data_IF_234655753257
#
_entry.id   IF_234655753257
#
_cell.length_a   1.000
_cell.length_b   1.000
_cell.length_c   1.000
_cell.angle_alpha   90.00
_cell.angle_beta   90.00
_cell.angle_gamma   90.00
#
_symmetry.space_group_name_H-M   'P 1'
#
loop_
_entity.id
_entity.type
_entity.pdbx_description
1 polymer ?
#
# COMPACT_ATOMS: atom_id res chain seq x y z
N UNK A 1 -45.28 0.64 15.16
CA UNK A 1 -44.34 0.78 14.97
C UNK A 1 -43.54 0.92 16.30
N UNK A 2 -42.48 0.59 16.94
CA UNK A 2 -42.01 0.73 18.21
C UNK A 2 -41.45 2.20 18.68
N UNK A 3 -41.73 2.83 19.80
CA UNK A 3 -41.00 4.23 20.41
C UNK A 3 -39.68 4.25 20.55
N UNK A 4 -39.04 2.78 20.16
CA UNK A 4 -38.21 2.50 20.45
C UNK A 4 -36.97 2.39 19.25
N UNK A 5 -37.31 2.15 18.35
CA UNK A 5 -37.05 1.87 17.08
C UNK A 5 -36.97 3.50 16.54
N UNK A 6 -38.02 4.36 16.23
CA UNK A 6 -37.82 6.04 16.08
C UNK A 6 -36.64 6.64 16.69
N UNK A 7 -36.93 6.61 18.34
CA UNK A 7 -35.85 7.05 19.18
C UNK A 7 -34.33 6.95 18.40
N UNK A 8 -34.11 5.65 18.05
CA UNK A 8 -32.79 4.94 17.97
C UNK A 8 -32.59 5.54 16.48
N UNK A 9 -33.42 5.63 15.57
CA UNK A 9 -33.18 5.78 14.39
C UNK A 9 -32.51 7.61 14.54
N UNK A 10 -33.63 8.51 15.02
CA UNK A 10 -33.31 9.96 15.55
C UNK A 10 -32.14 9.85 15.76
N UNK A 11 -31.24 9.05 16.86
CA UNK A 11 -30.34 9.60 17.91
C UNK A 11 -28.89 9.12 16.63
N UNK A 12 -29.14 8.20 16.07
CA UNK A 12 -28.20 7.68 14.49
C UNK A 12 -28.00 8.89 13.37
N UNK A 13 -29.31 9.22 13.09
CA UNK A 13 -29.74 10.67 12.03
C UNK A 13 -28.93 11.83 12.95
N UNK A 14 -28.96 11.99 14.24
CA UNK A 14 -28.22 13.01 15.01
C UNK A 14 -26.93 12.64 15.24
N UNK A 15 -26.40 11.87 15.18
CA UNK A 15 -24.86 11.06 14.95
C UNK A 15 -23.92 11.01 13.46
N UNK A 16 -25.27 11.06 12.57
CA UNK A 16 -24.75 11.39 11.14
C UNK A 16 -24.62 12.63 10.71
N UNK A 17 -25.26 13.30 11.20
CA UNK A 17 -25.20 14.67 11.03
C UNK A 17 -24.09 15.30 11.56
N UNK A 18 -23.55 14.92 12.84
CA UNK A 18 -22.80 15.56 13.74
C UNK A 18 -21.08 15.14 12.92
N UNK A 19 -21.10 13.95 12.51
CA UNK A 19 -20.35 13.36 11.69
C UNK A 19 -19.96 14.05 9.97
N UNK A 20 -21.48 14.90 9.45
CA UNK A 20 -20.69 14.96 8.40
C UNK A 20 -19.84 17.09 8.37
N UNK A 21 -19.83 17.11 9.74
CA UNK A 21 -19.07 18.47 9.97
C UNK A 21 -17.29 17.96 9.51
N UNK A 22 -17.43 16.42 10.24
CA UNK A 22 -15.96 16.32 9.84
C UNK A 22 -15.57 15.47 7.93
N UNK A 23 -16.25 15.88 7.21
CA UNK A 23 -16.32 15.13 5.82
C UNK A 23 -15.04 15.39 5.31
N UNK A 24 -14.04 16.35 5.63
CA UNK A 24 -12.86 16.94 5.28
C UNK A 24 -11.24 15.94 6.18
N UNK A 25 -12.37 15.34 7.38
CA UNK A 25 -10.89 14.55 7.99
C UNK A 25 -10.22 13.75 7.46
N UNK A 26 -11.23 12.26 6.82
CA UNK A 26 -10.56 11.75 6.70
C UNK A 26 -9.95 11.89 5.02
N UNK A 27 -10.46 12.62 4.08
CA UNK A 27 -9.57 12.76 3.13
C UNK A 27 -8.08 13.70 3.15
N UNK A 28 -7.94 14.77 4.31
CA UNK A 28 -6.60 15.22 4.63
C UNK A 28 -5.99 14.21 5.57
N UNK A 29 -6.59 13.22 6.02
CA UNK A 29 -5.68 12.59 6.79
C UNK A 29 -5.00 11.15 5.83
N UNK A 30 -5.96 10.43 5.16
CA UNK A 30 -4.82 10.07 3.17
C UNK A 30 -4.44 10.45 3.00
N UNK A 31 -4.06 11.93 2.52
CA UNK A 31 -3.50 12.51 1.96
C UNK A 31 -2.27 13.10 2.64
N UNK A 32 -2.09 13.42 3.66
CA UNK A 32 -0.95 13.49 4.84
C UNK A 32 0.18 12.28 5.06
N UNK A 33 -0.79 10.85 4.84
CA UNK A 33 -0.11 9.77 4.73
C UNK A 33 0.55 9.62 3.56
N UNK A 34 -0.59 9.55 2.08
CA UNK A 34 0.17 9.51 0.75
C UNK A 34 1.08 10.38 0.16
N UNK A 35 1.02 11.34 0.55
CA UNK A 35 1.18 12.68 -0.34
C UNK A 35 3.13 12.31 -0.28
N UNK A 36 3.40 12.10 1.48
CA UNK A 36 5.32 12.17 1.70
C UNK A 36 5.76 10.72 0.89
N UNK A 37 4.80 9.69 0.82
CA UNK A 37 5.70 8.30 0.28
C UNK A 37 5.04 8.44 -1.16
N UNK A 38 4.34 8.90 -2.19
CA UNK A 38 4.72 9.59 -3.57
C UNK A 38 5.49 10.56 -3.77
N UNK A 39 5.73 11.38 -3.20
CA UNK A 39 6.52 12.39 -3.49
C UNK A 39 8.21 11.98 -3.46
N UNK A 40 8.12 11.29 -2.65
CA UNK A 40 9.76 10.65 -2.08
C UNK A 40 10.10 9.63 -3.47
N UNK A 41 9.25 8.85 -3.73
CA UNK A 41 8.90 7.54 -4.69
C UNK A 41 9.00 8.08 -5.70
N UNK A 42 8.53 9.35 -6.20
CA UNK A 42 8.73 9.97 -7.52
C UNK A 42 10.46 10.88 -7.34
N UNK A 43 10.61 11.51 -6.41
CA UNK A 43 11.68 11.90 -6.68
C UNK A 43 12.98 11.13 -6.48
N UNK A 44 12.84 9.84 -5.84
CA UNK A 44 13.59 8.64 -6.01
C UNK A 44 14.21 8.55 -6.99
N UNK A 45 12.90 8.24 -8.50
CA UNK A 45 13.01 7.56 -9.67
C UNK A 45 13.76 9.03 -10.70
N UNK A 46 13.01 10.23 -10.28
CA UNK A 46 13.41 11.38 -11.08
C UNK A 46 15.41 11.38 -10.75
N UNK A 47 15.80 11.14 -9.86
CA UNK A 47 16.79 11.56 -9.61
C UNK A 47 17.80 9.87 -9.25
N UNK A 48 17.32 8.68 -9.86
CA UNK A 48 18.08 7.36 -9.64
C UNK A 48 17.97 7.00 -11.03
N UNK A 49 18.68 5.76 -10.94
CA UNK A 49 18.91 5.39 -12.74
C UNK A 49 17.35 4.64 -12.61
N UNK A 50 17.21 4.65 -14.10
CA UNK A 50 15.77 3.54 -14.49
C UNK A 50 16.53 2.34 -14.48
N UNK A 51 15.41 1.18 -13.42
CA UNK A 51 15.65 -0.16 -13.44
C UNK A 51 14.29 -0.79 -13.74
N UNK A 52 13.86 -0.24 -14.73
CA UNK A 52 12.67 -0.90 -15.36
C UNK A 52 13.45 -1.90 -16.52
N UNK A 53 12.92 -2.91 -16.51
CA UNK A 53 12.85 -3.40 -18.12
C UNK A 53 11.70 -3.61 -18.96
N UNK A 54 11.73 -4.09 -19.95
CA UNK A 54 10.51 -4.08 -20.77
C UNK A 54 9.62 -5.51 -20.36
N UNK A 55 10.34 -6.49 -20.06
CA UNK A 55 10.20 -7.66 -19.67
C UNK A 55 9.00 -7.44 -18.04
N UNK A 56 9.16 -6.72 -17.51
CA UNK A 56 9.01 -5.99 -16.32
C UNK A 56 7.04 -5.26 -16.60
N UNK A 57 6.81 -4.42 -17.62
CA UNK A 57 5.95 -3.99 -18.01
C UNK A 57 4.39 -4.90 -18.75
N UNK A 58 3.31 -5.12 -17.56
CA UNK A 58 2.28 -5.47 -17.92
C UNK A 58 1.10 -5.03 -19.30
N UNK A 59 0.22 -5.64 -19.55
CA UNK A 59 -0.28 -5.22 -20.68
C UNK A 59 -1.07 -4.36 -19.89
N UNK A 60 -1.53 -3.58 -20.63
CA UNK A 60 -1.00 -2.71 -22.14
C UNK A 60 -0.09 -1.59 -22.36
N UNK A 61 0.93 -1.46 -20.91
CA UNK A 61 1.58 -0.88 -20.57
C UNK A 61 3.52 -1.44 -21.70
N UNK A 62 3.37 -2.65 -21.48
CA UNK A 62 4.25 -3.33 -22.37
C UNK A 62 4.07 -2.35 -23.61
N UNK A 63 3.60 -1.93 -24.07
CA UNK A 63 3.33 -1.25 -25.62
C UNK A 63 4.27 -0.40 -25.82
N UNK A 64 4.48 0.49 -24.53
CA UNK A 64 4.98 2.10 -23.86
C UNK A 64 6.80 1.50 -23.80
N UNK A 65 7.50 2.24 -24.82
CA UNK A 65 8.56 2.28 -24.55
C UNK A 65 9.29 2.15 -22.75
N UNK A 66 10.60 1.82 -22.24
CA UNK A 66 10.34 1.69 -20.74
C UNK A 66 11.07 2.99 -20.22
N UNK A 67 11.88 3.36 -20.95
CA UNK A 67 12.09 5.30 -20.77
C UNK A 67 10.59 6.23 -20.95
N UNK A 68 9.75 5.72 -21.38
CA UNK A 68 8.33 6.75 -21.76
C UNK A 68 7.36 6.58 -19.98
N UNK A 69 7.86 4.64 -20.14
CA UNK A 69 6.79 4.27 -19.00
C UNK A 69 7.76 4.92 -17.14
N UNK A 70 8.82 4.73 -17.49
CA UNK A 70 9.93 5.29 -16.17
C UNK A 70 9.39 7.02 -15.65
N UNK A 71 9.41 7.80 -17.13
CA UNK A 71 9.19 9.01 -16.86
C UNK A 71 7.58 9.60 -16.42
N UNK A 72 7.01 8.38 -16.76
CA UNK A 72 5.46 9.34 -17.04
C UNK A 72 5.05 8.58 -15.47
N UNK A 73 5.54 7.57 -14.74
CA UNK A 73 5.60 7.07 -13.45
C UNK A 73 6.12 8.25 -12.34
N UNK A 74 7.36 8.31 -12.65
CA UNK A 74 8.21 9.19 -11.91
C UNK A 74 7.32 10.27 -11.45
N UNK A 75 7.09 11.14 -12.91
CA UNK A 75 6.27 12.46 -12.43
C UNK A 75 5.51 12.17 -12.06
N UNK A 76 4.48 11.21 -12.96
CA UNK A 76 2.92 11.39 -12.18
C UNK A 76 2.96 10.97 -10.66
N UNK A 77 4.06 10.29 -9.87
CA UNK A 77 4.02 10.42 -8.78
C UNK A 77 4.76 11.46 -7.93
N UNK A 78 5.30 12.23 -8.44
CA UNK A 78 5.90 13.74 -8.21
C UNK A 78 5.09 14.76 -7.85
N UNK A 79 4.63 15.21 -9.02
CA UNK A 79 3.65 16.16 -9.34
C UNK A 79 2.30 15.48 -8.67
N UNK A 80 1.98 14.22 -9.07
CA UNK A 80 0.50 14.14 -8.43
C UNK A 80 0.88 14.17 -6.82
N UNK A 81 1.59 13.59 -6.72
CA UNK A 81 1.94 13.88 -4.71
C UNK A 81 1.90 15.19 -4.06
N UNK A 82 2.33 16.39 -4.89
CA UNK A 82 2.24 17.19 -4.85
C UNK A 82 0.76 18.24 -4.81
N UNK A 83 0.10 17.57 -5.84
CA UNK A 83 -1.15 18.21 -5.94
C UNK A 83 -2.40 17.41 -4.71
N UNK A 84 -2.14 15.83 -4.36
CA UNK A 84 -2.76 15.09 -3.58
C UNK A 84 -2.40 16.07 -2.00
N UNK A 85 -1.04 16.20 -1.70
CA UNK A 85 -0.65 17.11 -0.32
C UNK A 85 -1.71 18.38 -0.26
N UNK A 86 -1.71 19.08 -1.36
CA UNK A 86 -2.61 20.53 -1.37
C UNK A 86 -3.84 19.99 -1.64
N UNK A 87 -4.30 18.53 -1.76
CA UNK A 87 -5.85 18.64 -2.60
C UNK A 87 -6.35 19.61 -3.50
N UNK A 88 -5.30 19.53 -4.53
CA UNK A 88 -5.69 20.23 -6.16
C UNK A 88 -5.72 19.65 -6.98
N UNK A 89 -7.13 19.49 -7.59
CA UNK A 89 -7.50 18.37 -8.46
C UNK A 89 -7.16 16.76 -8.48
N UNK A 90 -7.66 16.87 -6.81
CA UNK A 90 -7.12 15.67 -6.10
C UNK A 90 -8.37 14.37 -6.83
N UNK A 91 -9.08 14.52 -7.62
CA UNK A 91 -9.69 13.20 -7.95
C UNK A 91 -9.08 12.93 -9.51
N UNK A 92 -8.60 13.79 -10.17
CA UNK A 92 -8.21 14.06 -11.27
C UNK A 92 -6.86 13.12 -11.00
N UNK A 93 -5.60 13.60 -10.21
CA UNK A 93 -4.66 12.81 -9.89
C UNK A 93 -4.61 11.39 -8.98
N UNK A 94 -5.59 11.18 -8.51
CA UNK A 94 -6.09 10.06 -8.07
C UNK A 94 -5.97 8.79 -8.69
N UNK A 95 -6.58 9.38 -10.21
CA UNK A 95 -6.41 7.77 -11.35
C UNK A 95 -5.19 7.64 -11.83
N UNK A 96 -4.57 9.01 -12.51
CA UNK A 96 -2.88 8.17 -12.67
C UNK A 96 -2.50 7.50 -11.55
N UNK A 97 -2.54 8.24 -10.49
CA UNK A 97 -1.41 7.51 -9.48
C UNK A 97 -2.17 5.67 -8.89
N UNK A 98 -3.44 5.94 -9.12
CA UNK A 98 -3.77 4.69 -8.63
C UNK A 98 -3.59 3.56 -10.03
N UNK A 99 -3.44 3.90 -11.20
CA UNK A 99 -2.51 3.29 -12.19
C UNK A 99 -1.07 2.61 -12.05
N UNK A 100 -0.44 3.84 -10.92
CA UNK A 100 1.02 3.47 -11.15
C UNK A 100 0.95 2.32 -10.08
N UNK A 101 0.20 2.35 -9.08
CA UNK A 101 0.08 1.82 -7.78
C UNK A 101 -0.49 0.01 -8.44
N UNK A 102 -1.16 -0.03 -9.42
CA UNK A 102 -1.31 -1.11 -9.93
C UNK A 102 -0.13 -1.63 -10.89
N UNK A 103 0.33 -0.92 -11.61
CA UNK A 103 1.47 -1.34 -12.41
C UNK A 103 2.63 -1.89 -11.23
N UNK A 104 2.66 -0.86 -10.57
CA UNK A 104 3.56 -1.33 -9.42
C UNK A 104 3.43 -2.92 -8.67
N UNK A 105 2.07 -2.61 -8.27
CA UNK A 105 1.72 -4.52 -7.83
C UNK A 105 2.06 -5.60 -9.10
N UNK A 106 2.06 -5.40 -9.91
CA UNK A 106 1.55 -6.13 -11.06
C UNK A 106 3.48 -7.16 -11.58
N UNK A 107 3.88 -5.36 -11.67
CA UNK A 107 5.35 -5.56 -12.39
C UNK A 107 6.19 -5.87 -11.40
N UNK A 108 6.48 -5.29 -10.59
CA UNK A 108 7.20 -4.91 -9.42
C UNK A 108 7.44 -6.49 -8.46
N UNK A 109 6.00 -5.78 -7.51
CA UNK A 109 5.81 -6.63 -6.41
C UNK A 109 5.20 -8.36 -6.33
N UNK A 110 4.68 -8.66 -7.74
CA UNK A 110 3.65 -9.52 -7.91
C UNK A 110 4.51 -11.30 -6.97
N UNK A 111 5.34 -11.02 -7.70
CA UNK A 111 6.78 -12.26 -7.56
C UNK A 111 6.80 -12.66 -6.28
N UNK A 112 6.84 -11.36 -5.59
CA UNK A 112 6.95 -11.26 -3.69
C UNK A 112 6.34 -11.76 -3.12
N UNK A 113 4.67 -12.09 -3.66
CA UNK A 113 3.43 -12.44 -2.83
C UNK A 113 3.18 -10.89 -2.17
N UNK A 114 1.98 -11.22 -0.99
CA UNK A 114 1.05 -10.75 -0.35
C UNK A 114 2.10 -9.43 0.47
N UNK A 115 2.65 -10.01 1.42
CA UNK A 115 3.65 -9.60 2.79
C UNK A 115 4.70 -8.26 1.56
N UNK A 116 4.05 -7.59 2.42
CA UNK A 116 6.08 -6.08 2.34
C UNK A 116 6.43 -6.45 3.28
N UNK A 117 6.51 -7.25 4.40
CA UNK A 117 7.50 -7.76 5.29
C UNK A 117 7.68 -9.37 5.31
N UNK A 118 8.83 -9.64 5.65
CA UNK A 118 9.02 -11.43 5.48
C UNK A 118 8.55 -11.70 6.66
N UNK A 119 7.73 -12.68 7.04
CA UNK A 119 7.01 -13.58 8.55
C UNK A 119 8.57 -14.22 9.01
N UNK A 120 8.99 -13.65 10.22
CA UNK A 120 9.88 -14.53 10.58
C UNK A 120 10.04 -15.89 10.71
N UNK A 121 8.84 -16.64 10.62
CA UNK A 121 8.16 -17.85 10.92
C UNK A 121 6.84 -18.18 10.23
N UNK A 122 7.52 -18.44 8.85
CA UNK A 122 6.38 -19.13 7.84
C UNK A 122 5.49 -20.18 8.42
N UNK A 123 4.19 -20.51 8.25
CA UNK A 123 3.80 -21.83 8.92
C UNK A 123 4.49 -23.02 8.22
N UNK A 124 4.75 -23.63 9.21
CA UNK A 124 4.76 -24.90 8.78
C UNK A 124 4.31 -26.08 7.15
N UNK A 125 2.91 -25.62 7.79
CA UNK A 125 2.06 -26.40 6.85
C UNK A 125 2.71 -26.00 5.46
N UNK A 126 2.92 -24.61 5.34
CA UNK A 126 3.10 -24.22 4.09
C UNK A 126 4.53 -23.96 2.98
N UNK A 127 5.37 -24.77 3.76
CA UNK A 127 6.65 -25.23 3.30
C UNK A 127 6.26 -27.08 3.04
N UNK A 128 6.76 -27.59 1.39
CA UNK A 128 6.52 -28.30 0.64
C UNK A 128 7.81 -28.97 1.35
N UNK A 129 7.22 -30.41 1.47
CA UNK A 129 8.14 -31.47 1.90
C UNK A 129 8.33 -32.16 3.00
N UNK A 130 7.65 -30.78 4.06
CA UNK A 130 7.58 -30.91 5.69
C UNK A 130 6.01 -32.13 6.10
N UNK A 131 6.60 -32.44 6.92
CA UNK A 131 5.15 -33.70 7.47
C UNK A 131 3.77 -32.77 8.13
N UNK A 132 4.22 -31.55 8.43
CA UNK A 132 2.80 -30.85 8.43
C UNK A 132 2.10 -30.18 7.19
N UNK A 133 3.16 -30.35 6.12
CA UNK A 133 2.50 -30.03 5.17
C UNK A 133 2.17 -31.15 4.17
N UNK A 134 2.43 -32.10 4.90
CA UNK A 134 1.90 -33.41 3.81
C UNK A 134 0.45 -33.87 5.22
N UNK A 135 0.73 -33.93 6.43
CA UNK A 135 -0.63 -34.35 6.94
C UNK A 135 -1.97 -32.57 7.11
N UNK A 136 -1.70 -32.09 6.29
CA UNK A 136 -2.60 -30.31 5.78
C UNK A 136 -4.06 -30.99 5.07
N UNK A 137 -5.01 -30.32 5.50
CA UNK A 137 -5.92 -30.73 4.18
C UNK A 137 -5.88 -29.46 4.01
N UNK A 138 -6.40 -29.45 2.44
CA UNK A 138 -6.73 -28.27 1.59
C UNK A 138 -7.51 -26.87 2.38
N UNK A 139 -8.26 -26.77 3.41
CA UNK A 139 -8.60 -25.77 3.92
C UNK A 139 -7.95 -25.17 5.06
N UNK A 140 -6.98 -26.07 5.61
CA UNK A 140 -5.89 -25.10 6.81
C UNK A 140 -4.84 -24.58 6.03
N UNK A 141 -4.57 -25.08 4.54
CA UNK A 141 -3.41 -24.62 3.68
C UNK A 141 -3.95 -23.80 2.98
N UNK A 142 -5.08 -23.35 2.73
CA UNK A 142 -5.55 -22.15 1.97
C UNK A 142 -5.72 -20.86 3.10
N UNK A 143 -6.63 -21.30 4.51
CA UNK A 143 -6.11 -20.30 5.39
C UNK A 143 -5.09 -19.72 5.86
N UNK A 144 -3.81 -20.54 6.21
CA UNK A 144 -2.45 -20.72 6.55
C UNK A 144 -1.79 -20.37 5.23
N UNK A 145 -2.00 -20.39 4.50
CA UNK A 145 -0.28 -19.95 3.07
C UNK A 145 -1.46 -19.03 1.98
N UNK A 146 -2.28 -18.50 2.27
CA UNK A 146 -3.33 -17.75 1.10
C UNK A 146 -2.37 -16.50 0.79
N UNK A 147 -1.05 -16.01 2.22
CA UNK A 147 -0.73 -15.00 1.88
C UNK A 147 0.88 -15.48 1.94
N UNK A 148 1.15 -16.49 1.77
CA UNK A 148 2.78 -17.09 1.67
C UNK A 148 2.87 -17.47 0.23
N UNK A 149 4.24 -17.39 -0.10
CA UNK A 149 4.62 -18.23 -1.91
C UNK A 149 5.85 -18.12 -1.08
N UNK A 150 6.59 -19.79 -2.40
CA UNK A 150 7.87 -19.41 -2.36
C UNK A 150 8.98 -18.30 -2.01
N UNK A 151 9.17 -17.65 -2.60
CA UNK A 151 9.92 -16.29 -2.40
C UNK A 151 10.07 -15.75 -0.86
N UNK A 152 8.05 -15.83 -0.55
CA UNK A 152 8.49 -15.20 1.10
C UNK A 152 8.58 -16.32 2.07
N UNK A 153 8.87 -17.31 1.94
CA UNK A 153 9.53 -18.55 2.49
C UNK A 153 10.71 -18.41 2.34
N UNK A 154 11.80 -18.24 1.17
CA UNK A 154 12.92 -17.91 1.04
C UNK A 154 13.28 -16.55 1.62
N UNK A 155 12.62 -15.59 1.59
CA UNK A 155 13.32 -14.33 2.32
C UNK A 155 12.76 -14.65 4.20
N UNK A 156 12.23 -15.60 4.50
CA UNK A 156 11.88 -15.83 5.77
C UNK A 156 13.35 -16.51 6.40
N UNK A 157 13.89 -17.74 5.52
CA UNK A 157 14.93 -18.63 5.40
C UNK A 157 16.18 -17.50 5.77
N UNK A 158 16.42 -16.85 4.61
CA UNK A 158 17.59 -15.85 4.78
C UNK A 158 17.07 -15.07 6.09
N UNK A 159 16.23 -14.27 6.27
CA UNK A 159 16.02 -13.48 7.60
C UNK A 159 16.40 -14.34 8.87
N UNK A 160 16.02 -15.98 8.73
CA UNK A 160 16.52 -16.91 10.18
C UNK A 160 18.16 -17.07 9.88
N UNK A 161 18.40 -17.36 8.94
CA UNK A 161 20.05 -17.59 8.99
C UNK A 161 20.83 -16.28 9.28
N UNK A 162 20.37 -14.86 8.80
CA UNK A 162 21.07 -13.84 9.04
C UNK A 162 21.20 -13.51 10.73
N UNK A 163 20.12 -14.01 11.33
CA UNK A 163 19.77 -13.92 13.42
C UNK A 163 20.57 -14.97 13.38
N UNK A 164 20.73 -15.88 12.88
CA UNK A 164 21.81 -16.94 13.21
C UNK A 164 23.07 -16.30 13.52
N UNK A 165 23.56 -15.94 12.21
CA UNK A 165 24.93 -15.36 12.23
C UNK A 165 24.80 -14.33 13.31
N UNK A 166 24.29 -13.42 13.55
CA UNK A 166 24.22 -12.55 14.72
C UNK A 166 23.77 -13.36 16.41
N UNK A 167 23.48 -13.93 16.36
CA UNK A 167 23.18 -14.67 17.31
C UNK A 167 24.66 -14.99 17.88
N UNK A 168 25.74 -15.66 17.08
CA UNK A 168 27.04 -17.04 17.20
C UNK A 168 28.61 -15.58 17.36
N UNK A 169 27.84 -14.66 16.56
CA UNK A 169 29.03 -13.44 16.24
C UNK A 169 28.71 -12.03 16.23
N UNK A 170 27.86 -11.85 16.77
CA UNK A 170 27.00 -10.47 17.19
C UNK A 170 26.23 -10.24 18.48
N UNK A 171 26.37 -8.83 18.82
CA UNK A 171 25.73 -9.01 20.12
C UNK A 171 23.84 -8.54 19.51
N UNK A 172 23.25 -9.98 19.36
CA UNK A 172 22.14 -9.83 18.98
C UNK A 172 21.19 -9.08 19.82
N UNK A 173 21.26 -9.29 21.39
CA UNK A 173 20.61 -8.53 22.35
C UNK A 173 20.79 -6.71 22.20
N UNK A 174 21.67 -6.56 21.89
CA UNK A 174 21.69 -4.80 21.44
C UNK A 174 21.50 -4.67 20.12
N UNK A 175 21.42 -5.24 19.33
CA UNK A 175 20.91 -5.43 17.59
C UNK A 175 19.53 -5.33 17.63
N UNK A 176 18.99 -6.20 18.46
CA UNK A 176 17.26 -6.29 18.61
C UNK A 176 16.62 -5.47 20.03
N UNK A 177 17.46 -4.27 20.35
CA UNK A 177 16.67 -3.75 21.30
C UNK A 177 15.80 -2.72 21.17
N UNK A 178 15.91 -2.46 19.68
CA UNK A 178 14.77 -0.91 19.56
C UNK A 178 13.53 -1.98 19.04
N UNK A 179 13.65 -2.99 18.68
CA UNK A 179 12.42 -4.26 17.77
C UNK A 179 13.28 -5.01 17.28
N UNK A 180 12.41 -6.09 16.65
CA UNK A 180 13.12 -6.83 16.26
C UNK A 180 13.27 -6.95 14.56
N UNK A 181 14.57 -7.82 14.10
CA UNK A 181 15.14 -7.30 12.80
C UNK A 181 14.51 -8.26 12.26
N UNK A 182 13.77 -7.49 10.73
CA UNK A 182 12.70 -7.79 9.91
C UNK A 182 13.78 -7.46 8.41
N UNK A 183 13.48 -8.51 7.24
CA UNK A 183 13.75 -8.78 6.27
C UNK A 183 12.38 -8.47 5.35
N UNK A 184 12.25 -6.76 4.55
CA UNK A 184 11.73 -6.20 3.40
C UNK A 184 11.30 -7.29 2.65
N UNK A 185 10.42 -7.91 2.30
CA UNK A 185 9.25 -8.78 1.30
C UNK A 185 9.48 -8.78 -0.24
N UNK A 186 8.69 -6.70 0.07
CA UNK A 186 8.46 -6.10 -1.00
C UNK A 186 7.37 -6.37 -1.62
N UNK A 187 6.83 -7.24 -1.24
CA UNK A 187 5.07 -7.46 -1.96
C UNK A 187 3.78 -6.84 -2.16
N UNK A 188 2.97 -7.06 -2.58
CA UNK A 188 1.99 -6.16 -3.31
C UNK A 188 1.25 -5.54 -1.81
N UNK A 189 1.54 -5.50 -1.02
CA UNK A 189 0.54 -5.24 0.42
C UNK A 189 0.55 -3.87 0.34
N UNK A 190 1.70 -2.85 0.13
CA UNK A 190 1.72 -1.56 0.29
C UNK A 190 1.17 -0.93 -1.12
N UNK A 191 1.35 -1.35 -1.99
CA UNK A 191 0.50 -0.88 -3.26
C UNK A 191 -0.87 -1.33 -3.51
N UNK A 192 -1.01 -1.97 -2.57
CA UNK A 192 -2.60 -2.28 -2.67
C UNK A 192 -2.90 -1.57 -1.35
N UNK A 193 -2.59 -1.42 -0.71
CA UNK A 193 -2.82 0.36 0.50
C UNK A 193 -3.06 1.27 -0.19
N UNK A 194 -1.61 1.83 -0.82
CA UNK A 194 -1.88 2.86 -1.89
C UNK A 194 -2.82 3.19 -2.63
N UNK A 195 -2.88 2.68 -3.23
CA UNK A 195 -4.03 1.68 -4.36
C UNK A 195 -5.57 2.29 -3.78
N UNK A 196 -5.72 1.19 -2.89
CA UNK A 196 -7.30 1.59 -1.79
C UNK A 196 -7.34 2.74 -1.26
N UNK A 197 -6.15 3.22 -0.89
CA UNK A 197 -6.20 5.46 -0.06
C UNK A 197 -6.69 6.11 -1.63
N UNK A 198 -5.89 5.81 -2.48
CA UNK A 198 -6.43 7.00 -3.86
C UNK A 198 -7.58 6.47 -3.86
N UNK A 199 -7.75 5.07 -4.35
CA UNK A 199 -10.15 5.28 -4.61
C UNK A 199 -10.63 5.59 -3.74
N UNK A 200 -9.92 6.18 -2.44
CA UNK A 200 -11.19 6.54 -1.15
C UNK A 200 -11.04 7.86 -2.01
N UNK A 201 -9.55 8.36 -2.01
CA UNK A 201 -9.84 9.86 -2.30
C UNK A 201 -9.97 10.42 -3.96
N UNK A 202 -10.44 9.51 -4.72
CA UNK A 202 -11.24 9.84 -6.32
C UNK A 202 -12.48 9.79 -5.51
N UNK A 203 -13.18 9.59 -5.11
CA UNK A 203 -14.61 9.30 -4.45
C UNK A 203 -14.70 10.32 -3.15
N UNK A 204 -13.95 10.88 -2.41
CA UNK A 204 -13.90 11.59 -1.38
C UNK A 204 -13.42 12.78 -1.89
N UNK A 205 -12.68 13.30 -2.69
CA UNK A 205 -11.91 14.46 -3.26
C UNK A 205 -11.35 14.71 -2.35
N UNK A 206 -10.74 16.13 -2.51
CA UNK A 206 -9.57 17.00 -1.52
C UNK A 206 -10.57 16.74 -0.34
N UNK A 207 -11.41 16.87 0.12
CA UNK A 207 -12.08 17.42 1.55
C UNK A 207 -12.56 18.53 1.41
N UNK A 208 -13.32 18.48 2.24
CA UNK A 208 -13.99 19.91 3.06
C UNK A 208 -13.08 20.97 3.86
N UNK A 209 -13.11 22.35 3.34
CA UNK A 209 -12.39 23.31 4.02
C UNK A 209 -10.61 23.23 3.71
N UNK A 210 -10.10 22.21 4.03
CA UNK A 210 -8.62 21.78 4.00
C UNK A 210 -8.33 21.58 2.75
N UNK A 211 -8.78 21.72 1.69
CA UNK A 211 -8.32 21.55 -0.07
C UNK A 211 -8.29 22.83 -0.91
N UNK A 212 -7.53 22.89 -1.86
CA UNK A 212 -7.76 24.23 -2.98
C UNK A 212 -8.60 24.16 -3.66
N UNK A 213 -9.29 22.44 -4.11
CA UNK A 213 -10.32 22.07 -4.72
C UNK A 213 -11.16 22.96 -4.33
N UNK A 214 -11.93 22.91 -2.60
CA UNK A 214 -12.85 23.64 -2.18
C UNK A 214 -12.85 24.50 -2.54
N UNK A 215 -11.78 25.40 -1.94
CA UNK A 215 -11.81 26.59 -2.55
C UNK A 215 -11.81 27.94 -3.61
N UNK A 216 -11.00 26.72 -4.27
CA UNK A 216 -11.09 27.40 -6.11
C UNK A 216 -12.83 27.21 -6.63
N UNK A 217 -13.50 25.89 -5.92
CA UNK A 217 -14.97 26.25 -6.31
C UNK A 217 -15.74 27.25 -5.72
N UNK A 218 -15.28 27.56 -4.34
CA UNK A 218 -16.38 28.36 -3.38
C UNK A 218 -16.01 30.24 -4.62
N UNK A 219 -14.92 30.18 -5.08
CA UNK A 219 -14.07 31.22 -5.33
C UNK A 219 -14.90 31.63 -7.00
N UNK A 220 -15.44 30.80 -7.17
CA UNK A 220 -15.76 29.90 -9.28
C UNK A 220 -17.16 30.37 -8.96
N UNK A 221 -18.08 29.67 -8.09
CA UNK A 221 -19.83 30.13 -7.91
C UNK A 221 -20.11 31.13 -7.28
#
# INVERSE_FOLDING_TARGET
MNNLTTRVAERYDAVLAFLKHFDGAAAIALRLILAPVLIAAGWEKITGDNWFSQEMMPFPFSVLPVELSWFLASWTEFIGGICILFGLATRLWSIPLAITMLVAAASVHWDNGWPAIAPSNPPAVCIEGTDAHAGSNFAERYIKCQNVNERTIEASERLSRAKSILREHGNYRYLNGSGSIVKLNSGIEFAMIYFSMLLALLFLGGGRYVSLDYWIRKLTS
#
